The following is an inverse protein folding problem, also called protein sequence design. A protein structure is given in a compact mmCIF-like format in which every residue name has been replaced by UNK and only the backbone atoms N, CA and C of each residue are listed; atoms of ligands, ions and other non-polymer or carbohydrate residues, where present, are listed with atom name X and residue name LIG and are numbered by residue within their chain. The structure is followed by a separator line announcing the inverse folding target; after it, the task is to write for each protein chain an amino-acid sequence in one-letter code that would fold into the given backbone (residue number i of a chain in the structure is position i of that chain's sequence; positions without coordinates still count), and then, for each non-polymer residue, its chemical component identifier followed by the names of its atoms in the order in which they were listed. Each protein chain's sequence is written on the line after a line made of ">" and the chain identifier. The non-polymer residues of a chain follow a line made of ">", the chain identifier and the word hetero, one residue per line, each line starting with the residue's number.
data_IF_814173063722
#
_entry.id   IF_814173063722
#
_cell.length_a   1.000
_cell.length_b   1.000
_cell.length_c   1.000
_cell.angle_alpha   90.00
_cell.angle_beta   90.00
_cell.angle_gamma   90.00
#
_symmetry.space_group_name_H-M   'P 1'
#
loop_
_entity.id
_entity.type
_entity.pdbx_description
1 polymer ?
#
# COMPACT_ATOMS: atom_id res chain seq x y z
N UNK A 1 5.75 31.35 1.72
CA UNK A 1 5.84 29.85 2.25
C UNK A 1 5.05 29.63 3.54
N UNK A 2 5.78 30.52 4.86
CA UNK A 2 5.39 30.08 6.37
C UNK A 2 3.90 31.04 6.46
N UNK A 3 3.18 31.90 5.95
CA UNK A 3 2.10 32.07 5.49
C UNK A 3 1.05 30.73 4.89
N UNK A 4 1.64 29.71 4.32
CA UNK A 4 0.68 28.82 3.99
C UNK A 4 0.79 27.63 5.12
N UNK A 5 1.56 27.34 5.51
CA UNK A 5 2.00 26.49 6.67
C UNK A 5 0.90 26.65 7.92
N UNK A 6 0.83 28.04 8.10
CA UNK A 6 0.37 28.99 8.94
C UNK A 6 -1.07 29.05 9.48
N UNK A 7 -1.51 29.24 7.85
CA UNK A 7 -2.92 29.06 7.51
C UNK A 7 -3.52 27.48 7.50
N UNK A 8 -2.54 26.25 7.36
CA UNK A 8 -2.63 24.51 7.75
C UNK A 8 -2.29 24.59 8.81
N UNK A 9 -1.84 25.16 9.43
CA UNK A 9 -1.99 24.66 11.29
C UNK A 9 -3.05 25.83 11.87
N UNK A 10 -3.94 27.16 11.17
CA UNK A 10 -4.59 27.45 11.89
C UNK A 10 -6.02 26.56 11.39
N UNK A 11 -5.95 25.90 10.55
CA UNK A 11 -7.32 25.15 9.80
C UNK A 11 -7.18 23.65 10.66
N UNK A 12 -5.71 23.06 11.02
CA UNK A 12 -5.67 21.93 11.91
C UNK A 12 -6.12 22.33 13.35
N UNK A 13 -5.85 23.35 13.75
CA UNK A 13 -6.33 23.68 15.13
C UNK A 13 -7.78 24.35 14.94
N UNK A 14 -8.30 24.58 13.83
CA UNK A 14 -9.76 24.71 14.41
C UNK A 14 -10.43 23.34 13.81
N UNK A 15 -10.00 22.36 13.05
CA UNK A 15 -10.37 21.05 12.98
C UNK A 15 -10.32 20.42 14.55
N UNK A 16 -9.42 20.78 15.46
CA UNK A 16 -9.25 20.05 16.87
C UNK A 16 -10.14 20.71 17.78
N UNK A 17 -10.99 21.97 17.44
CA UNK A 17 -11.81 22.50 18.33
C UNK A 17 -13.20 21.79 17.47
N UNK A 18 -13.04 21.83 16.31
CA UNK A 18 -14.60 21.05 15.86
C UNK A 18 -14.95 19.69 16.53
N UNK A 19 -13.38 18.56 17.16
CA UNK A 19 -13.62 17.99 17.38
C UNK A 19 -14.01 17.60 18.60
N UNK A 20 -14.17 18.84 19.62
CA UNK A 20 -14.44 18.93 21.27
C UNK A 20 -15.49 18.69 21.72
N UNK A 21 -16.74 18.50 20.18
CA UNK A 21 -18.33 18.40 20.74
C UNK A 21 -18.57 16.77 20.49
N UNK A 22 -17.70 15.83 20.22
CA UNK A 22 -17.74 14.55 19.95
C UNK A 22 -17.01 13.50 20.67
N UNK A 23 -15.80 13.56 21.27
CA UNK A 23 -14.67 12.81 21.79
C UNK A 23 -14.97 13.35 23.55
N UNK A 24 -16.17 12.50 24.37
CA UNK A 24 -15.92 12.67 25.57
C UNK A 24 -15.49 10.79 25.69
N UNK A 25 -14.34 10.79 25.45
CA UNK A 25 -14.24 9.56 26.53
C UNK A 25 -12.70 9.34 25.93
N UNK A 26 -11.83 9.24 26.74
CA UNK A 26 -10.26 8.05 26.84
C UNK A 26 -8.84 9.44 26.18
N UNK A 27 -8.02 9.89 27.23
CA UNK A 27 -6.59 10.15 27.19
C UNK A 27 -6.64 11.78 27.66
N UNK A 28 -5.79 11.28 29.09
CA UNK A 28 -5.91 12.79 29.74
C UNK A 28 -4.16 13.09 29.31
N UNK A 29 -3.31 12.29 28.79
CA UNK A 29 -2.56 12.67 28.38
C UNK A 29 -2.38 13.16 26.80
N UNK A 30 -3.44 12.73 25.74
CA UNK A 30 -3.40 13.15 24.48
C UNK A 30 -3.81 14.87 24.86
N UNK A 31 -4.91 15.32 25.99
CA UNK A 31 -5.36 16.52 25.85
C UNK A 31 -4.08 16.99 26.65
N UNK A 32 -3.63 16.88 27.80
CA UNK A 32 -1.78 17.51 27.97
C UNK A 32 -1.24 17.53 26.69
N UNK A 33 -0.67 17.23 26.00
CA UNK A 33 0.14 17.29 24.76
C UNK A 33 -0.85 17.89 23.73
N UNK A 34 -1.81 18.06 23.42
CA UNK A 34 -3.05 18.74 22.60
C UNK A 34 -2.90 20.74 23.48
N UNK A 35 -3.06 20.30 24.55
CA UNK A 35 -3.20 21.63 25.58
C UNK A 35 -2.18 22.56 25.69
N UNK A 36 -0.28 21.44 25.55
CA UNK A 36 1.04 22.20 25.60
C UNK A 36 1.09 22.56 24.32
N UNK A 37 0.55 22.03 22.94
CA UNK A 37 0.76 22.51 21.40
C UNK A 37 0.39 24.31 21.26
N UNK A 38 -1.45 23.97 21.76
CA UNK A 38 -1.88 24.99 21.90
C UNK A 38 -1.54 25.90 22.27
N UNK A 39 -0.65 26.14 23.44
CA UNK A 39 -0.19 27.30 24.20
C UNK A 39 1.28 27.56 23.61
N UNK A 40 2.09 26.34 23.03
CA UNK A 40 2.89 27.06 22.28
C UNK A 40 3.14 27.62 21.42
N UNK A 41 1.69 26.77 20.16
CA UNK A 41 1.28 27.63 19.02
C UNK A 41 0.98 29.31 19.26
N UNK A 42 0.15 29.36 20.58
CA UNK A 42 -0.12 30.60 21.12
C UNK A 42 0.94 31.52 21.47
N UNK A 43 2.02 31.43 22.03
CA UNK A 43 3.54 32.18 22.10
C UNK A 43 4.13 32.01 20.69
N UNK A 44 4.29 31.46 19.83
CA UNK A 44 4.73 31.66 18.49
C UNK A 44 3.93 32.40 17.69
N UNK A 45 2.42 32.85 17.98
CA UNK A 45 1.37 33.67 17.46
C UNK A 45 1.60 35.03 18.18
N UNK A 46 2.42 35.13 19.09
CA UNK A 46 2.31 36.48 19.89
C UNK A 46 3.90 37.18 19.40
N UNK A 47 4.68 36.35 18.81
CA UNK A 47 6.24 36.61 18.64
C UNK A 47 5.63 36.93 16.84
N UNK A 48 4.89 36.61 16.18
CA UNK A 48 4.18 37.04 15.01
C UNK A 48 3.45 38.41 14.74
N UNK A 49 2.49 38.67 16.35
CA UNK A 49 1.86 39.91 16.29
C UNK A 49 2.83 41.17 16.83
N UNK A 50 4.11 41.01 17.29
CA UNK A 50 4.62 42.16 17.62
C UNK A 50 5.90 42.66 16.82
N UNK A 51 6.15 41.66 15.49
CA UNK A 51 6.70 41.72 14.75
C UNK A 51 5.99 43.04 13.70
N UNK A 52 5.12 43.19 13.68
CA UNK A 52 3.69 43.95 12.73
C UNK A 52 3.50 45.09 12.92
N UNK A 53 3.84 45.88 14.60
CA UNK A 53 4.04 46.94 14.76
C UNK A 53 5.44 48.13 14.84
N UNK A 54 6.64 47.56 14.73
CA UNK A 54 7.65 47.95 14.44
C UNK A 54 8.35 47.49 12.96
N UNK A 55 8.38 48.44 11.64
CA UNK A 55 9.38 48.58 10.72
C UNK A 55 10.68 48.71 11.19
N UNK A 56 11.16 47.69 12.02
CA UNK A 56 12.57 47.38 11.65
C UNK A 56 13.39 45.90 11.59
N UNK A 57 13.64 45.97 10.53
CA UNK A 57 13.89 44.56 10.59
C UNK A 57 14.59 43.19 11.73
N UNK A 58 13.81 42.77 11.75
CA UNK A 58 13.88 41.44 12.82
C UNK A 58 12.96 40.34 12.47
N UNK A 59 13.14 39.55 11.60
CA UNK A 59 13.42 38.40 11.05
C UNK A 59 13.31 37.53 12.83
N UNK A 60 11.57 37.38 13.53
CA UNK A 60 11.89 36.60 14.21
C UNK A 60 11.65 34.83 13.91
N UNK A 61 12.66 34.28 13.90
CA UNK A 61 12.95 32.96 13.57
C UNK A 61 12.28 32.36 14.77
N UNK A 62 11.26 31.99 14.63
CA UNK A 62 10.27 30.67 14.96
C UNK A 62 11.61 29.63 15.34
N UNK A 63 11.92 29.41 16.95
CA UNK A 63 13.03 28.50 17.56
C UNK A 63 11.65 27.22 17.82
N UNK A 64 11.86 26.40 16.03
CA UNK A 64 11.28 25.14 16.27
C UNK A 64 11.93 24.02 17.12
N UNK A 65 12.45 24.39 17.44
CA UNK A 65 13.38 23.25 18.00
C UNK A 65 13.38 23.18 19.48
N UNK A 66 12.02 24.37 20.14
CA UNK A 66 11.30 24.26 21.20
C UNK A 66 10.01 23.74 21.22
N UNK A 67 9.84 22.48 20.03
CA UNK A 67 9.11 21.82 20.02
C UNK A 67 9.83 20.24 19.90
N UNK A 68 9.10 19.45 21.22
CA UNK A 68 10.22 18.17 21.44
C UNK A 68 9.72 17.18 20.27
N UNK A 69 10.24 16.46 19.75
CA UNK A 69 10.15 15.01 19.14
C UNK A 69 8.78 14.70 18.82
N UNK A 70 8.36 14.35 19.97
CA UNK A 70 7.15 13.49 19.99
C UNK A 70 6.12 14.58 19.36
N UNK A 71 5.85 15.71 19.64
CA UNK A 71 4.70 16.86 18.79
C UNK A 71 5.06 16.77 17.28
N UNK A 72 5.92 16.63 17.16
CA UNK A 72 6.63 16.58 15.70
C UNK A 72 5.91 14.81 14.77
N UNK A 73 6.14 14.16 15.72
CA UNK A 73 5.38 12.57 15.44
C UNK A 73 4.32 13.04 15.31
N UNK A 74 3.29 13.60 16.52
CA UNK A 74 1.96 13.76 16.18
C UNK A 74 1.44 14.65 14.84
N UNK A 75 2.51 15.54 14.77
CA UNK A 75 2.15 16.48 13.41
C UNK A 75 1.82 15.67 11.89
N UNK A 76 3.41 14.34 11.80
CA UNK A 76 3.72 13.99 10.97
C UNK A 76 2.64 13.07 10.42
N UNK A 77 1.59 12.50 11.87
CA UNK A 77 0.66 11.86 11.20
C UNK A 77 -0.03 12.38 10.34
N UNK A 78 -0.29 13.91 10.43
CA UNK A 78 -1.41 14.45 9.78
C UNK A 78 -0.69 15.04 8.19
N UNK A 79 0.24 14.68 8.21
CA UNK A 79 1.05 15.26 7.34
C UNK A 79 1.00 14.61 5.70
N UNK A 80 0.81 14.83 4.19
CA UNK A 80 1.05 14.54 3.43
C UNK A 80 2.62 14.50 2.84
N UNK A 81 3.55 13.86 2.27
CA UNK A 81 4.78 13.89 1.83
C UNK A 81 5.30 14.78 1.34
N UNK A 82 4.47 15.44 0.43
CA UNK A 82 4.99 16.49 -0.38
C UNK A 82 4.76 17.80 0.84
N UNK A 83 4.21 17.54 1.35
CA UNK A 83 4.49 18.98 3.04
C UNK A 83 5.60 18.13 4.13
N UNK A 84 5.40 17.15 4.13
CA UNK A 84 6.78 16.27 4.74
C UNK A 84 7.91 17.27 4.49
N UNK A 85 8.34 17.06 3.06
CA UNK A 85 9.41 17.04 1.88
C UNK A 85 9.46 18.81 2.09
N UNK A 86 8.28 19.53 1.66
CA UNK A 86 8.28 21.39 2.29
C UNK A 86 8.92 21.26 3.72
N UNK A 87 8.48 20.71 4.78
CA UNK A 87 8.98 20.86 6.26
C UNK A 87 10.86 21.15 6.38
N UNK A 88 11.15 19.94 5.64
CA UNK A 88 12.40 19.60 5.42
C UNK A 88 13.26 20.80 4.52
N UNK A 89 12.72 21.49 3.80
CA UNK A 89 13.42 22.72 2.98
C UNK A 89 13.43 24.11 4.11
N UNK A 90 12.89 23.56 4.88
CA UNK A 90 12.44 24.89 5.97
C UNK A 90 13.84 25.02 6.86
N UNK A 91 14.16 24.12 7.16
CA UNK A 91 15.78 24.61 8.15
C UNK A 91 16.18 23.14 8.20
N UNK A 92 17.53 23.32 8.34
CA UNK A 92 18.41 21.77 8.61
C UNK A 92 18.11 20.88 9.87
N UNK A 93 17.52 21.55 10.79
CA UNK A 93 17.07 21.25 12.07
C UNK A 93 15.96 20.54 11.75
N UNK A 94 14.94 21.19 11.06
CA UNK A 94 13.57 19.83 10.68
C UNK A 94 14.06 19.14 10.06
N UNK A 95 14.87 19.80 8.65
CA UNK A 95 15.23 18.09 8.24
C UNK A 95 16.09 17.26 8.76
N UNK A 96 16.83 17.20 9.68
CA UNK A 96 17.10 16.35 10.80
C UNK A 96 16.22 15.84 11.70
N UNK A 97 14.64 16.08 11.85
CA UNK A 97 13.91 15.48 12.54
C UNK A 97 13.03 14.87 11.52
N UNK A 98 13.38 15.13 10.49
CA UNK A 98 12.29 14.54 9.21
C UNK A 98 13.18 13.39 8.54
N UNK A 99 14.86 14.12 8.98
CA UNK A 99 15.34 12.78 8.09
C UNK A 99 15.29 11.19 9.55
N UNK A 100 14.78 11.47 10.63
CA UNK A 100 14.33 10.14 11.56
C UNK A 100 13.30 9.28 11.00
N UNK A 101 13.90 8.06 11.12
CA UNK A 101 13.18 6.78 10.01
C UNK A 101 12.10 6.68 10.62
N UNK A 102 11.34 7.24 11.24
CA UNK A 102 10.05 6.94 12.54
C UNK A 102 8.99 7.58 11.88
N UNK A 103 9.50 9.09 11.44
CA UNK A 103 8.48 9.85 11.10
C UNK A 103 7.77 9.10 9.56
N UNK A 104 8.61 8.62 8.94
CA UNK A 104 8.43 7.89 7.26
C UNK A 104 7.86 6.55 7.94
N UNK A 105 8.13 5.98 8.53
CA UNK A 105 7.22 4.69 8.74
C UNK A 105 6.11 5.04 9.37
N UNK A 106 5.26 6.13 9.89
CA UNK A 106 4.39 6.63 10.56
C UNK A 106 3.66 7.01 9.17
N UNK A 107 3.85 7.79 8.17
CA UNK A 107 3.48 7.94 7.20
C UNK A 107 3.10 6.87 6.51
N UNK A 108 4.17 5.92 5.85
CA UNK A 108 3.93 4.67 5.14
C UNK A 108 2.81 3.88 5.61
N UNK A 109 2.86 3.58 7.18
CA UNK A 109 1.57 2.74 7.73
C UNK A 109 0.48 3.49 7.52
N UNK A 110 0.27 4.66 7.90
CA UNK A 110 -1.20 5.68 7.80
C UNK A 110 -1.72 5.54 5.82
N UNK A 111 -0.67 5.72 5.25
CA UNK A 111 -1.01 5.77 4.08
C UNK A 111 -1.39 4.13 3.45
N UNK A 112 -0.95 3.53 3.54
CA UNK A 112 -1.37 2.03 3.24
C UNK A 112 -1.68 1.82 4.31
N UNK A 113 -2.59 1.83 4.92
CA UNK A 113 -3.24 1.77 6.05
C UNK A 113 -3.23 -0.06 6.40
N UNK A 114 -1.92 -0.14 7.00
CA UNK A 114 -1.50 -1.33 7.87
C UNK A 114 -0.83 -1.40 9.23
N UNK A 115 -1.01 -2.52 9.97
CA UNK A 115 -0.48 -2.14 11.22
C UNK A 115 0.91 -2.00 11.29
N UNK A 116 1.66 -1.59 12.82
CA UNK A 116 3.01 -1.50 12.93
C UNK A 116 3.13 -2.61 13.78
N UNK A 117 3.36 -3.69 12.82
CA UNK A 117 3.90 -4.97 13.47
C UNK A 117 4.92 -5.37 12.25
N UNK A 118 5.51 -4.62 11.66
CA UNK A 118 5.92 -5.16 10.40
C UNK A 118 7.71 -4.78 10.21
N UNK A 119 8.46 -5.17 10.66
CA UNK A 119 10.09 -5.20 10.38
C UNK A 119 10.68 -4.68 8.88
N UNK A 120 11.29 -3.98 8.55
CA UNK A 120 12.04 -3.48 6.81
C UNK A 120 13.16 -2.85 7.79
N UNK A 121 14.16 -4.21 6.69
CA UNK A 121 15.90 -3.64 6.66
C UNK A 121 16.08 -2.88 6.22
N UNK A 122 14.76 -1.79 5.29
CA UNK A 122 15.98 -0.45 4.66
C UNK A 122 15.27 1.11 5.22
N UNK A 123 16.00 1.73 5.10
CA UNK A 123 15.25 2.93 5.30
C UNK A 123 13.94 3.28 4.93
N UNK A 124 13.35 3.71 5.84
CA UNK A 124 11.70 3.69 6.02
C UNK A 124 11.49 5.03 5.02
N UNK A 125 12.55 6.51 4.54
CA UNK A 125 12.35 7.40 4.18
C UNK A 125 12.82 6.55 2.46
N UNK A 126 13.09 5.64 2.36
CA UNK A 126 13.78 5.08 0.86
C UNK A 126 12.30 4.23 0.04
N UNK A 127 11.87 3.70 1.47
CA UNK A 127 10.85 2.96 0.77
C UNK A 127 9.60 3.69 0.70
N UNK A 128 9.05 4.69 1.28
CA UNK A 128 8.20 5.61 1.44
C UNK A 128 8.36 6.24 0.06
N UNK A 129 9.47 6.57 -0.22
CA UNK A 129 9.83 7.17 -1.45
C UNK A 129 9.43 6.59 -3.02
N UNK A 130 9.53 5.27 -2.54
CA UNK A 130 9.58 4.57 -3.85
C UNK A 130 8.55 3.62 -3.54
N UNK A 131 7.53 3.55 -2.55
CA UNK A 131 6.10 3.12 -2.72
C UNK A 131 5.26 4.18 -3.37
N UNK A 132 5.66 5.34 -3.67
CA UNK A 132 4.82 6.69 -3.96
C UNK A 132 5.63 7.80 -5.29
N UNK A 133 6.50 7.30 -5.83
CA UNK A 133 7.04 8.25 -6.69
C UNK A 133 6.77 7.54 -7.93
N UNK A 134 5.89 6.28 -7.79
CA UNK A 134 5.88 5.93 -9.75
C UNK A 134 6.46 4.82 -9.71
N UNK A 135 7.56 4.15 -9.02
CA UNK A 135 7.90 3.12 -9.38
C UNK A 135 7.96 1.37 -8.91
N UNK A 136 7.07 1.61 -8.32
CA UNK A 136 6.17 0.48 -8.00
C UNK A 136 5.42 0.24 -9.30
N UNK A 137 4.85 1.21 -10.13
CA UNK A 137 4.28 1.02 -11.47
C UNK A 137 4.70 -0.48 -11.67
N UNK A 138 3.40 -1.13 -12.11
CA UNK A 138 3.37 -2.24 -13.02
C UNK A 138 4.08 -1.71 -14.60
N UNK A 139 5.66 -2.43 -14.10
CA UNK A 139 6.25 -2.41 -15.42
C UNK A 139 5.76 -3.60 -16.39
N UNK A 140 5.61 -3.99 -17.32
CA UNK A 140 5.35 -4.82 -17.99
C UNK A 140 6.82 -5.12 -19.33
N UNK A 141 7.42 -6.07 -18.46
CA UNK A 141 8.72 -5.82 -19.35
C UNK A 141 8.32 -7.36 -19.83
N UNK A 142 7.69 -7.93 -20.35
CA UNK A 142 7.31 -9.43 -20.96
C UNK A 142 6.89 -8.79 -22.63
N UNK A 143 7.45 -9.85 -23.34
CA UNK A 143 7.10 -10.23 -24.99
C UNK A 143 6.03 -10.05 -25.29
N UNK A 144 4.67 -10.43 -24.24
CA UNK A 144 2.85 -10.76 -24.77
C UNK A 144 2.59 -9.60 -24.53
N UNK A 145 3.61 -7.72 -24.47
CA UNK A 145 2.44 -6.99 -24.10
C UNK A 145 3.09 -5.75 -25.35
N UNK A 146 3.61 -6.54 -26.76
CA UNK A 146 3.94 -5.45 -27.60
C UNK A 146 2.34 -4.98 -27.69
N UNK A 147 2.41 -3.48 -27.79
CA UNK A 147 1.27 -3.12 -28.31
C UNK A 147 0.03 -3.20 -27.49
N UNK A 148 0.52 -2.94 -25.92
CA UNK A 148 -0.64 -2.85 -24.99
C UNK A 148 -1.03 -1.64 -24.78
N UNK A 149 -2.62 -1.44 -24.05
CA UNK A 149 -3.21 0.12 -23.95
C UNK A 149 -4.15 -0.83 -22.32
N UNK A 150 -3.23 0.56 -21.36
CA UNK A 150 -3.43 -0.06 -19.88
C UNK A 150 -4.91 1.32 -20.07
N UNK A 151 -5.72 -0.22 -19.40
CA UNK A 151 -7.57 0.42 -19.42
C UNK A 151 -7.37 0.99 -17.99
N UNK A 152 -7.21 0.58 -16.81
CA UNK A 152 -7.31 1.37 -15.43
C UNK A 152 -6.24 0.16 -14.90
N UNK A 153 -5.48 1.27 -13.71
CA UNK A 153 -4.53 1.15 -12.84
C UNK A 153 -4.85 1.71 -11.25
N UNK A 154 -4.98 0.32 -10.19
CA UNK A 154 -5.23 1.16 -8.98
C UNK A 154 -4.37 0.22 -8.16
N UNK A 155 -3.72 1.15 -7.05
CA UNK A 155 -3.46 0.66 -6.36
C UNK A 155 -4.58 0.00 -4.88
N UNK A 156 -4.29 -1.46 -4.47
CA UNK A 156 -5.29 -2.12 -3.52
C UNK A 156 -4.68 -1.48 -2.09
N UNK A 157 -3.78 -1.74 -1.59
CA UNK A 157 -3.04 -1.37 -0.44
C UNK A 157 -1.77 -2.13 -0.01
N UNK A 158 -1.58 -1.85 1.07
CA UNK A 158 -0.60 -3.21 1.59
C UNK A 158 -1.22 -4.49 2.37
N UNK A 159 -0.79 -5.08 2.50
CA UNK A 159 -0.99 -6.32 3.22
C UNK A 159 0.83 -6.91 3.88
N UNK A 160 0.44 -7.58 4.93
CA UNK A 160 1.59 -8.01 5.87
C UNK A 160 1.74 -9.81 5.73
N UNK A 161 3.25 -10.49 5.37
CA UNK A 161 2.96 -11.60 5.83
C UNK A 161 4.07 -11.89 6.89
N UNK A 162 3.35 -12.84 7.49
CA UNK A 162 4.04 -13.10 9.22
C UNK A 162 4.78 -14.40 9.02
N UNK A 163 4.95 -15.48 7.91
CA UNK A 163 4.93 -16.60 7.39
C UNK A 163 5.54 -16.44 6.11
N UNK A 164 6.30 -17.42 5.52
CA UNK A 164 7.09 -18.01 4.50
C UNK A 164 5.79 -18.81 3.40
N UNK A 165 4.94 -18.72 3.52
CA UNK A 165 3.93 -19.59 3.53
C UNK A 165 2.17 -18.59 2.65
N UNK A 166 2.33 -18.55 1.61
CA UNK A 166 1.64 -17.97 0.57
C UNK A 166 0.37 -18.23 -0.08
N UNK A 167 -1.34 -18.35 0.24
CA UNK A 167 -1.75 -18.97 -0.85
C UNK A 167 -1.95 -18.24 -1.81
N UNK A 168 -2.40 -18.69 -3.25
CA UNK A 168 -2.75 -18.04 -4.38
C UNK A 168 -3.92 -18.79 -5.17
N UNK A 169 -5.00 -17.79 -4.97
CA UNK A 169 -6.64 -18.16 -5.47
C UNK A 169 -7.19 -17.50 -6.68
N UNK A 170 -7.85 -18.49 -7.27
CA UNK A 170 -8.43 -17.57 -8.61
C UNK A 170 -10.19 -17.95 -8.52
N UNK A 171 -10.39 -18.68 -7.57
CA UNK A 171 -12.06 -18.55 -7.26
C UNK A 171 -12.76 -18.15 -6.19
N UNK A 172 -11.82 -17.50 -4.94
CA UNK A 172 -12.35 -16.99 -3.59
C UNK A 172 -12.91 -17.95 -3.10
N UNK A 173 -12.90 -19.51 -2.84
CA UNK A 173 -13.95 -20.13 -2.39
C UNK A 173 -12.60 -20.82 -1.71
N UNK A 174 -12.83 -21.10 -0.34
CA UNK A 174 -12.08 -22.18 -0.13
C UNK A 174 -13.02 -23.50 0.39
N UNK A 175 -12.00 -24.34 0.34
CA UNK A 175 -12.43 -25.69 1.15
C UNK A 175 -12.60 -25.77 1.92
N UNK A 176 -13.88 -26.38 3.10
CA UNK A 176 -13.86 -26.86 4.46
C UNK A 176 -12.56 -27.40 5.45
N UNK A 177 -11.46 -27.89 4.43
CA UNK A 177 -10.45 -28.36 4.85
C UNK A 177 -9.05 -28.37 4.22
N UNK A 178 -8.45 -27.85 4.07
CA UNK A 178 -7.28 -27.72 3.07
C UNK A 178 -6.57 -29.23 3.35
N UNK A 179 -6.54 -30.00 1.97
CA UNK A 179 -5.91 -31.38 1.63
C UNK A 179 -4.82 -31.08 2.42
N UNK A 180 -3.79 -32.19 3.39
CA UNK A 180 -2.57 -32.10 3.53
C UNK A 180 -1.81 -32.14 2.70
N UNK A 181 -1.61 -32.64 1.76
CA UNK A 181 -0.75 -32.84 0.59
C UNK A 181 -0.71 -31.66 -0.68
N UNK A 182 -0.58 -30.29 -0.07
CA UNK A 182 -1.21 -29.01 -1.07
C UNK A 182 0.39 -28.82 -1.15
N UNK A 183 1.37 -29.42 -0.53
CA UNK A 183 2.98 -29.37 -0.81
C UNK A 183 3.68 -30.46 -1.68
N UNK A 184 4.38 -30.12 -2.57
CA UNK A 184 4.82 -31.13 -3.49
C UNK A 184 4.33 -31.26 -5.05
N UNK A 185 4.51 -29.75 -5.88
CA UNK A 185 4.08 -30.16 -6.87
C UNK A 185 2.83 -30.39 -7.59
N UNK A 186 2.28 -29.51 -8.28
CA UNK A 186 1.55 -29.34 -9.40
C UNK A 186 0.91 -30.54 -9.64
N UNK A 187 -0.53 -30.57 -10.09
CA UNK A 187 -1.27 -31.16 -11.13
C UNK A 187 -3.27 -30.95 -10.82
N UNK A 188 -3.55 -29.68 -12.25
CA UNK A 188 -4.60 -29.20 -12.83
C UNK A 188 -5.82 -29.22 -12.04
N UNK A 189 -5.69 -29.55 -10.62
CA UNK A 189 -7.06 -29.64 -10.31
C UNK A 189 -7.82 -28.48 -8.96
N UNK A 190 -6.49 -28.05 -8.47
CA UNK A 190 -7.10 -27.19 -7.18
C UNK A 190 -7.05 -25.81 -7.46
N UNK A 191 -7.81 -24.95 -7.59
CA UNK A 191 -8.01 -23.11 -7.51
C UNK A 191 -7.28 -22.17 -6.40
N UNK A 192 -6.33 -23.44 -6.05
CA UNK A 192 -5.59 -23.00 -4.97
C UNK A 192 -4.12 -23.28 -5.18
N UNK A 193 -3.29 -22.54 -4.85
CA UNK A 193 -1.41 -22.71 -5.05
C UNK A 193 -0.99 -21.89 -3.65
N UNK A 194 -0.15 -22.81 -3.45
CA UNK A 194 0.54 -22.06 -2.36
C UNK A 194 1.70 -22.31 -2.44
N UNK A 195 2.58 -21.23 -2.23
CA UNK A 195 3.99 -20.65 -2.84
C UNK A 195 4.56 -20.88 -1.11
N UNK A 196 5.94 -21.34 -1.30
CA UNK A 196 6.76 -21.40 -0.35
C UNK A 196 7.89 -20.45 -0.40
N UNK A 197 8.60 -19.43 0.23
CA UNK A 197 9.93 -19.01 0.72
C UNK A 197 9.36 -17.67 0.39
N UNK A 198 8.48 -17.01 0.54
CA UNK A 198 7.92 -15.65 0.27
C UNK A 198 8.63 -15.14 1.45
N UNK A 199 9.30 -13.98 0.60
CA UNK A 199 10.23 -12.91 1.65
C UNK A 199 8.99 -11.97 2.90
N UNK A 200 9.17 -12.24 4.06
CA UNK A 200 8.22 -11.53 5.27
C UNK A 200 8.58 -10.35 5.25
N UNK A 201 7.32 -9.51 6.48
CA UNK A 201 7.30 -8.11 5.69
C UNK A 201 5.61 -7.84 5.22
N UNK A 202 5.91 -6.18 4.25
CA UNK A 202 5.14 -5.77 3.91
C UNK A 202 4.78 -5.88 2.12
N UNK A 203 4.01 -5.83 2.09
CA UNK A 203 3.35 -6.31 0.56
C UNK A 203 2.87 -5.47 -0.16
N UNK A 204 2.99 -4.47 -0.46
CA UNK A 204 2.81 -3.13 -1.49
C UNK A 204 1.58 -3.70 -2.98
N UNK A 205 0.25 -4.04 -2.88
CA UNK A 205 -0.56 -4.65 -4.23
C UNK A 205 -1.30 -3.68 -4.66
N UNK A 206 -0.96 -4.11 -6.23
CA UNK A 206 -1.48 -2.87 -7.54
C UNK A 206 -2.59 -3.74 -8.33
N UNK A 207 -3.73 -3.31 -8.65
CA UNK A 207 -4.10 -3.97 -10.12
C UNK A 207 -4.52 -3.41 -11.02
N UNK A 208 -4.25 -4.11 -12.25
CA UNK A 208 -4.22 -3.44 -12.91
C UNK A 208 -5.39 -4.17 -14.68
N UNK A 209 -5.99 -3.59 -15.37
CA UNK A 209 -6.54 -3.95 -16.62
C UNK A 209 -5.93 -3.48 -17.66
N UNK A 210 -5.89 -4.60 -18.41
CA UNK A 210 -4.87 -4.32 -19.80
C UNK A 210 -5.58 -4.83 -20.80
N UNK A 211 -5.85 -4.01 -21.88
CA UNK A 211 -5.93 -4.12 -23.27
C UNK A 211 -4.41 -4.87 -23.66
N UNK A 212 -4.46 -6.18 -24.31
CA UNK A 212 -3.46 -6.93 -24.66
C UNK A 212 -3.39 -8.29 -25.71
N UNK A 213 -2.51 -8.53 -26.72
CA UNK A 213 -2.11 -9.85 -26.92
C UNK A 213 -1.76 -10.52 -25.79
N UNK A 214 -2.87 -11.93 -25.99
CA UNK A 214 -2.25 -12.83 -24.78
C UNK A 214 -1.32 -13.75 -25.65
N UNK A 215 -1.71 -14.01 -27.35
CA UNK A 215 -0.83 -14.50 -27.75
C UNK A 215 -0.57 -13.65 -29.25
N UNK A 216 0.04 -13.92 -30.10
CA UNK A 216 0.22 -13.06 -31.35
C UNK A 216 -0.61 -12.78 -32.33
N UNK A 217 -1.95 -13.45 -31.89
CA UNK A 217 -3.08 -13.44 -32.74
C UNK A 217 -4.24 -13.09 -32.10
N UNK A 218 -4.54 -12.92 -30.57
CA UNK A 218 -5.73 -12.82 -29.98
C UNK A 218 -5.51 -11.88 -28.80
N UNK A 219 -6.43 -10.26 -29.24
CA UNK A 219 -6.50 -8.98 -28.13
C UNK A 219 -7.40 -9.33 -27.33
N UNK A 220 -7.20 -9.25 -26.41
CA UNK A 220 -8.37 -9.71 -25.00
C UNK A 220 -7.72 -8.67 -24.05
N UNK A 221 -8.94 -8.70 -22.62
CA UNK A 221 -8.86 -7.91 -21.97
C UNK A 221 -7.89 -8.90 -20.36
N UNK A 222 -7.06 -8.45 -19.75
CA UNK A 222 -6.18 -9.12 -19.32
C UNK A 222 -6.17 -8.16 -17.43
N UNK A 223 -6.72 -8.92 -16.46
CA UNK A 223 -6.75 -8.79 -15.20
C UNK A 223 -5.57 -8.66 -14.87
N UNK A 224 -4.74 -7.94 -14.16
CA UNK A 224 -3.60 -8.80 -13.06
C UNK A 224 -3.88 -7.99 -11.63
N UNK A 225 -3.89 -8.75 -10.62
CA UNK A 225 -3.29 -8.68 -9.29
C UNK A 225 -1.69 -8.74 -9.22
N UNK A 226 -0.95 -7.90 -9.24
CA UNK A 226 0.41 -7.44 -8.58
C UNK A 226 0.65 -7.39 -7.58
N UNK A 227 1.63 -7.89 -6.63
CA UNK A 227 1.99 -8.33 -5.14
C UNK A 227 4.04 -7.59 -5.30
N UNK A 228 3.91 -6.99 -4.33
CA UNK A 228 5.66 -6.69 -4.51
C UNK A 228 5.98 -6.39 -2.80
N UNK A 229 6.75 -7.06 -2.38
CA UNK A 229 7.30 -7.18 -1.28
C UNK A 229 7.91 -5.90 -1.42
N UNK A 230 7.69 -4.89 0.16
CA UNK A 230 8.03 -3.02 -0.50
C UNK A 230 9.17 -2.62 -0.45
N UNK A 231 10.53 -3.47 -0.29
CA UNK A 231 11.59 -3.43 -0.37
C UNK A 231 12.29 -3.58 -1.88
N UNK A 232 11.52 -4.16 -2.46
CA UNK A 232 11.77 -4.65 -4.01
C UNK A 232 12.28 -3.26 -4.46
N UNK A 233 11.45 -2.31 -4.51
CA UNK A 233 12.01 -1.29 -5.11
C UNK A 233 13.27 -0.37 -4.94
N UNK A 234 13.96 -0.80 -3.77
CA UNK A 234 15.18 -0.44 -3.77
C UNK A 234 16.13 -1.69 -3.95
N UNK A 235 16.16 -2.56 -4.74
CA UNK A 235 17.08 -3.27 -5.18
C UNK A 235 17.60 -3.48 -6.84
N UNK A 236 18.71 -2.64 -6.73
CA UNK A 236 19.03 -3.26 -8.03
C UNK A 236 18.71 -3.98 -8.97
N UNK A 237 19.23 -4.92 -8.70
CA UNK A 237 18.44 -6.57 -9.61
C UNK A 237 17.22 -5.89 -10.12
N UNK A 238 15.93 -5.48 -9.56
CA UNK A 238 14.70 -5.15 -9.55
C UNK A 238 14.77 -3.92 -10.83
N UNK A 239 15.97 -2.81 -10.18
CA UNK A 239 15.62 -1.31 -11.05
C UNK A 239 16.54 -1.69 -12.10
N UNK A 240 17.37 -2.15 -12.27
CA UNK A 240 18.37 -2.67 -13.63
C UNK A 240 17.36 -3.81 -14.12
N UNK A 241 16.52 -4.29 -14.12
CA UNK A 241 15.60 -4.84 -14.97
C UNK A 241 16.62 -6.45 -15.40
N UNK A 242 17.16 -6.88 -14.19
CA UNK A 242 17.64 -8.07 -14.15
C UNK A 242 17.02 -9.43 -13.86
N UNK A 243 16.30 -9.23 -12.93
CA UNK A 243 15.64 -9.74 -12.00
C UNK A 243 14.31 -10.18 -12.80
N UNK A 244 13.71 -11.35 -13.38
CA UNK A 244 12.66 -11.88 -14.15
C UNK A 244 11.72 -12.87 -13.48
N UNK A 245 10.53 -12.11 -13.72
CA UNK A 245 9.10 -13.47 -13.11
C UNK A 245 9.62 -14.81 -14.16
N UNK A 246 9.39 -16.30 -13.10
CA UNK A 246 9.48 -17.31 -13.64
C UNK A 246 7.84 -17.67 -13.14
N UNK A 247 7.05 -18.47 -14.48
CA UNK A 247 5.54 -18.94 -14.16
C UNK A 247 5.77 -20.63 -13.37
N UNK A 248 4.91 -20.32 -12.25
CA UNK A 248 4.84 -21.20 -11.60
C UNK A 248 3.13 -22.44 -11.78
N UNK A 249 2.77 -21.96 -11.62
CA UNK A 249 1.15 -22.13 -12.46
C UNK A 249 0.04 -21.44 -13.64
N UNK A 250 -0.43 -22.70 -14.58
CA UNK A 250 -1.21 -22.30 -15.05
C UNK A 250 -2.59 -23.14 -15.49
N UNK A 251 -3.99 -22.48 -15.49
CA UNK A 251 -5.36 -23.13 -15.75
C UNK A 251 -5.81 -22.37 -16.35
N UNK A 252 -6.81 -23.83 -16.95
CA UNK A 252 -8.01 -22.96 -17.77
C UNK A 252 -9.07 -23.07 -17.13
N UNK A 253 -9.76 -21.72 -17.28
CA UNK A 253 -11.33 -22.05 -16.55
C UNK A 253 -12.12 -21.23 -17.71
N UNK A 254 -14.23 -21.82 -17.49
CA UNK A 254 -14.81 -21.08 -17.28
C UNK A 254 -15.34 -20.37 -16.53
N UNK A 255 -15.82 -18.92 -16.52
CA UNK A 255 -16.33 -18.33 -15.30
C UNK A 255 -16.80 -17.33 -15.90
N UNK A 256 -17.85 -16.40 -15.41
CA UNK A 256 -18.67 -15.43 -15.59
C UNK A 256 -17.87 -14.06 -14.72
N UNK A 257 -16.63 -14.73 -14.05
CA UNK A 257 -15.74 -13.70 -13.23
C UNK A 257 -14.95 -14.14 -13.32
N UNK A 258 -13.83 -12.98 -13.29
CA UNK A 258 -12.06 -13.28 -12.82
C UNK A 258 -12.14 -12.21 -11.68
N UNK A 259 -11.39 -13.37 -10.74
CA UNK A 259 -11.57 -13.54 -9.54
C UNK A 259 -9.52 -13.60 -9.16
N UNK A 260 -9.16 -12.99 -8.42
CA UNK A 260 -7.44 -13.56 -7.56
C UNK A 260 -7.32 -13.02 -6.17
N UNK A 261 -6.76 -13.48 -5.49
CA UNK A 261 -6.79 -13.50 -4.09
C UNK A 261 -4.83 -13.91 -3.40
N UNK A 262 -4.28 -13.71 -2.90
CA UNK A 262 -3.39 -13.69 -2.15
C UNK A 262 -3.33 -13.31 -0.30
N UNK A 263 -3.05 -14.53 0.08
CA UNK A 263 -3.48 -14.39 1.52
C UNK A 263 -2.47 -15.14 1.89
N UNK A 264 -1.39 -14.50 3.15
CA UNK A 264 -1.27 -15.14 4.41
C UNK A 264 -1.48 -16.48 4.86
N UNK A 265 -0.50 -17.54 4.17
CA UNK A 265 -1.56 -18.48 4.88
C UNK A 265 -1.89 -19.23 6.50
N UNK A 266 -0.96 -18.20 7.46
CA UNK A 266 -0.77 -18.39 8.36
C UNK A 266 -2.26 -17.60 9.64
N UNK A 267 -2.74 -16.70 8.44
CA UNK A 267 -3.79 -16.17 8.85
C UNK A 267 -5.07 -16.26 8.49
N UNK A 268 -4.93 -17.69 7.16
CA UNK A 268 -6.18 -17.84 6.46
C UNK A 268 -7.42 -17.91 7.19
N UNK A 269 -7.35 -18.57 7.99
CA UNK A 269 -8.49 -18.90 8.82
C UNK A 269 -9.17 -17.81 9.99
N UNK A 270 -8.17 -16.83 9.76
CA UNK A 270 -8.22 -15.75 10.59
C UNK A 270 -9.93 -15.08 10.78
N UNK A 271 -10.55 -14.57 11.18
CA UNK A 271 -12.12 -13.98 11.22
C UNK A 271 -11.86 -12.90 9.72
N UNK A 272 -10.59 -11.96 10.06
CA UNK A 272 -10.53 -10.80 9.02
C UNK A 272 -11.25 -11.41 7.69
N UNK A 273 -10.48 -12.63 7.51
CA UNK A 273 -10.31 -13.33 5.81
C UNK A 273 -11.45 -14.20 5.31
N UNK A 274 -12.57 -14.40 6.19
CA UNK A 274 -13.60 -15.29 6.04
C UNK A 274 -14.44 -14.42 5.07
N UNK A 275 -14.46 -12.88 4.93
CA UNK A 275 -15.33 -11.99 4.02
C UNK A 275 -14.88 -11.88 2.58
N UNK A 276 -13.45 -12.50 2.13
CA UNK A 276 -12.69 -13.03 1.13
C UNK A 276 -13.74 -14.05 0.53
N UNK A 277 -13.98 -14.96 1.24
CA UNK A 277 -14.40 -16.58 0.90
C UNK A 277 -15.78 -16.58 0.64
N UNK A 278 -16.41 -15.76 1.05
CA UNK A 278 -18.17 -15.21 1.12
C UNK A 278 -18.82 -14.65 -0.21
N UNK A 279 -19.99 -15.68 -1.48
CA UNK A 279 -19.48 -15.06 -2.53
C UNK A 279 -20.85 -13.92 -1.92
N UNK A 280 -21.54 -13.49 -1.18
CA UNK A 280 -22.37 -12.21 -0.95
C UNK A 280 -21.62 -11.10 -0.66
N UNK A 281 -20.47 -11.86 0.49
CA UNK A 281 -19.69 -9.92 0.41
C UNK A 281 -18.87 -9.57 -1.13
N UNK A 282 -19.49 -10.41 -2.18
CA UNK A 282 -18.66 -9.55 -3.69
C UNK A 282 -19.95 -9.28 -4.26
N UNK A 283 -21.07 -9.18 -3.80
CA UNK A 283 -22.29 -8.99 -4.31
C UNK A 283 -22.31 -6.86 -3.78
N UNK A 284 -22.83 -6.44 -4.62
CA UNK A 284 -22.99 -4.45 -5.11
C UNK A 284 -22.74 -4.08 -5.66
N UNK A 285 -22.12 -2.65 -6.30
CA UNK A 285 -21.93 -1.53 -7.10
C UNK A 285 -20.38 -1.73 -7.39
N UNK A 286 -20.11 -2.49 -8.19
CA UNK A 286 -18.59 -2.48 -8.41
C UNK A 286 -17.97 -1.00 -8.84
N UNK A 287 -16.71 -0.93 -8.80
CA UNK A 287 -16.55 0.42 -9.07
C UNK A 287 -16.26 0.87 -10.70
N UNK A 288 -15.97 1.94 -11.07
CA UNK A 288 -16.64 2.26 -12.37
C UNK A 288 -15.64 1.47 -13.72
N UNK A 289 -14.90 0.93 -13.51
CA UNK A 289 -14.07 -0.29 -14.68
C UNK A 289 -14.44 -1.38 -13.91
N UNK A 290 -16.25 -1.55 -13.16
CA UNK A 290 -16.37 -3.16 -13.15
C UNK A 290 -15.93 -4.08 -12.23
N UNK A 291 -14.95 -3.35 -11.47
CA UNK A 291 -14.13 -4.27 -10.64
C UNK A 291 -13.87 -4.15 -8.95
N UNK A 292 -13.98 -4.87 -8.14
CA UNK A 292 -14.37 -5.00 -7.28
C UNK A 292 -12.84 -5.43 -6.27
N UNK A 293 -12.40 -4.40 -5.68
CA UNK A 293 -11.10 -4.83 -4.76
C UNK A 293 -11.65 -5.04 -2.94
N UNK A 294 -10.90 -5.67 -2.31
CA UNK A 294 -11.00 -6.48 -1.08
C UNK A 294 -9.46 -6.46 -0.92
N UNK A 295 -9.21 -5.70 0.72
CA UNK A 295 -7.76 -5.86 0.87
C UNK A 295 -7.94 -5.63 3.01
N UNK A 296 -7.55 -6.50 3.46
CA UNK A 296 -7.10 -6.82 5.20
C UNK A 296 -5.64 -6.64 5.32
N UNK A 297 -5.38 -6.92 6.65
CA UNK A 297 -3.61 -6.77 7.23
C UNK A 297 -3.02 -8.07 6.58
N UNK A 298 -3.30 -9.06 6.54
CA UNK A 298 -3.17 -10.19 5.92
C UNK A 298 -3.11 -10.92 4.25
N UNK A 299 -4.23 -9.90 3.95
CA UNK A 299 -4.86 -10.44 2.15
C UNK A 299 -5.10 -9.43 1.59
N UNK A 300 -5.20 -9.63 -0.10
CA UNK A 300 -5.73 -8.69 -1.19
C UNK A 300 -6.53 -9.41 -2.05
N UNK A 301 -7.64 -8.87 -2.19
CA UNK A 301 -8.18 -9.90 -3.65
C UNK A 301 -8.77 -9.10 -4.64
N UNK A 302 -9.10 -9.49 -5.91
CA UNK A 302 -10.26 -8.69 -6.54
C UNK A 302 -10.94 -10.10 -7.40
N UNK A 303 -12.43 -8.85 -7.68
CA UNK A 303 -12.77 -9.78 -8.79
C UNK A 303 -14.02 -9.27 -9.78
N UNK A 304 -13.90 -9.61 -10.67
CA UNK A 304 -14.19 -8.58 -12.05
C UNK A 304 -15.43 -9.08 -12.62
N UNK A 305 -16.64 -9.13 -13.05
CA UNK A 305 -17.04 -9.24 -13.90
C UNK A 305 -17.31 -9.21 -15.16
N UNK A 306 -17.47 -10.14 -15.83
CA UNK A 306 -17.01 -10.72 -17.08
C UNK A 306 -18.19 -10.41 -17.88
N UNK A 307 -18.42 -10.78 -19.70
CA UNK A 307 -19.34 -11.23 -19.97
C UNK A 307 -19.81 -12.60 -19.90
N UNK A 308 -20.57 -13.40 -20.20
CA UNK A 308 -21.28 -14.72 -19.95
C UNK A 308 -20.44 -15.71 -20.29
N UNK A 309 -19.91 -16.80 -19.72
CA UNK A 309 -19.23 -18.39 -19.70
C UNK A 309 -17.78 -17.54 -20.75
N UNK A 310 -17.33 -16.89 -20.59
CA UNK A 310 -16.07 -16.68 -20.46
C UNK A 310 -14.71 -17.46 -20.52
N UNK A 311 -14.26 -17.83 -21.61
CA UNK A 311 -12.84 -18.67 -21.47
C UNK A 311 -11.86 -18.06 -20.69
N UNK A 312 -11.10 -18.44 -19.71
CA UNK A 312 -10.35 -17.71 -18.65
C UNK A 312 -9.14 -18.50 -18.40
N UNK A 313 -7.76 -17.82 -18.80
CA UNK A 313 -6.49 -18.45 -18.41
C UNK A 313 -5.86 -17.58 -17.28
N UNK A 314 -6.00 -18.68 -15.93
CA UNK A 314 -5.33 -18.24 -15.10
C UNK A 314 -4.04 -18.18 -14.98
N UNK A 315 -3.17 -17.34 -15.06
CA UNK A 315 -1.12 -17.80 -14.67
C UNK A 315 -0.87 -16.95 -13.50
N UNK A 316 -0.14 -17.56 -12.88
CA UNK A 316 0.78 -17.60 -11.95
C UNK A 316 2.07 -17.23 -12.20
N UNK A 317 2.98 -16.30 -11.54
CA UNK A 317 4.47 -15.87 -11.80
C UNK A 317 4.46 -15.28 -10.42
N UNK A 318 5.86 -15.50 -10.20
CA UNK A 318 6.98 -14.90 -9.52
C UNK A 318 8.13 -14.28 -9.95
N UNK A 319 8.97 -13.52 -9.03
CA UNK A 319 9.84 -13.17 -8.81
C UNK A 319 11.02 -13.28 -7.74
N UNK A 320 11.85 -13.82 -8.01
CA UNK A 320 13.35 -14.23 -7.10
C UNK A 320 13.88 -13.44 -6.90
N UNK A 321 14.45 -13.09 -5.54
CA UNK A 321 16.05 -11.99 -5.40
C UNK A 321 16.85 -13.08 -6.05
N UNK A 322 18.42 -12.72 -5.34
CA UNK A 322 19.86 -13.24 -5.54
C UNK A 322 19.63 -14.17 -4.39
N UNK A 323 18.96 -14.52 -2.98
CA UNK A 323 18.89 -15.58 -2.40
C UNK A 323 17.79 -16.35 -2.29
N UNK A 324 17.26 -16.25 -3.51
CA UNK A 324 16.33 -17.20 -4.27
C UNK A 324 14.67 -17.54 -3.02
N UNK A 325 14.78 -16.10 -2.51
CA UNK A 325 13.25 -15.29 -2.21
C UNK A 325 12.65 -14.89 -2.60
N UNK A 326 11.01 -15.08 -3.08
CA UNK A 326 9.88 -14.68 -3.42
C UNK A 326 9.57 -13.49 -2.83
N UNK A 327 10.05 -12.51 -3.93
CA UNK A 327 9.90 -10.66 -3.73
C UNK A 327 8.81 -9.67 -4.58
N UNK A 328 8.16 -11.09 -5.46
CA UNK A 328 7.34 -10.40 -6.10
C UNK A 328 6.09 -11.85 -6.21
N UNK A 329 4.72 -11.53 -7.02
CA UNK A 329 3.55 -12.32 -7.33
C UNK A 329 2.60 -11.54 -8.47
N UNK A 330 2.46 -12.41 -9.24
CA UNK A 330 1.19 -11.86 -10.14
C UNK A 330 0.45 -13.28 -10.42
N UNK A 331 -0.56 -12.84 -10.19
CA UNK A 331 -1.77 -13.33 -10.85
C UNK A 331 -2.24 -12.85 -12.27
N UNK A 332 -2.71 -13.55 -13.15
CA UNK A 332 -2.90 -12.53 -14.64
C UNK A 332 -4.28 -13.49 -14.85
N UNK A 333 -5.34 -13.02 -15.22
CA UNK A 333 -6.63 -13.47 -15.58
C UNK A 333 -6.81 -13.01 -17.21
N UNK A 334 -6.03 -13.72 -18.67
CA UNK A 334 -6.30 -13.55 -19.37
C UNK A 334 -7.84 -14.30 -19.71
N UNK A 335 -8.97 -13.12 -20.36
CA UNK A 335 -9.89 -13.71 -20.95
C UNK A 335 -10.04 -13.61 -22.23
N UNK A 336 -10.33 -14.79 -22.95
CA UNK A 336 -9.71 -15.01 -24.52
C UNK A 336 -11.21 -15.11 -24.91
#
# INVERSE_FOLDING_TARGET
>A
MAFSLLKRLKLFNANLDGNREREEDNNGEKRGILTNFKRKLANAKKVFTYSRRRKRETQSTVDWSLLGSDMWTEVAKHLEAKEMGTICSVSQWLNSQFSEGHLWKIAFLRDMKIADDCHVNASWKEIYASAFNGSHSFILHHAYWEGHTQIARRRLGAFSLTSRYVLLTHTLSVPSTLPPVLIEYSNKILALCILHNARIGIWISDYHRVQGLWNNTHIGVVYVLDARHCELFLEEGYNNGTWQYEDIAMTMIHSDVARSGIFNLAHMWSPDNFQFFCANTWAGIPTADGVKLRRNVNAVAYSANLEQNQRILVKYEVMKDGNGEVVSIRIYNFVV
#
